data_IF_192037333817
#
_entry.id   IF_192037333817
#
_cell.length_a   1.000
_cell.length_b   1.000
_cell.length_c   1.000
_cell.angle_alpha   90.00
_cell.angle_beta   90.00
_cell.angle_gamma   90.00
#
_symmetry.space_group_name_H-M   'P 1'
#
loop_
_entity.id
_entity.type
_entity.pdbx_description
1 polymer ?
#
# COMPACT_ATOMS: atom_id res chain seq x y z
N UNK A 1 -8.11 10.76 46.91
CA UNK A 1 -6.96 9.96 46.95
C UNK A 1 -7.88 8.66 46.91
N UNK A 2 -7.20 8.04 45.95
CA UNK A 2 -7.90 6.16 46.13
C UNK A 2 -7.87 5.09 46.86
N UNK A 3 -8.04 4.71 48.08
CA UNK A 3 -8.34 3.24 48.69
C UNK A 3 -7.99 2.30 48.05
N UNK A 4 -7.10 1.89 47.17
CA UNK A 4 -6.59 0.89 46.51
C UNK A 4 -5.52 0.07 47.39
N UNK A 5 -6.14 -1.22 47.75
CA UNK A 5 -5.21 -2.08 48.55
C UNK A 5 -3.93 -2.05 48.27
N UNK A 6 -2.59 -2.03 48.77
CA UNK A 6 -1.24 -2.22 48.11
C UNK A 6 -0.85 -3.47 47.82
N UNK A 7 -0.10 -4.11 46.62
CA UNK A 7 0.25 -5.59 46.36
C UNK A 7 1.67 -5.20 46.13
N UNK A 8 2.20 -6.11 47.40
CA UNK A 8 4.09 -6.43 47.04
C UNK A 8 3.99 -7.38 46.50
N UNK A 9 4.84 -6.92 45.38
CA UNK A 9 5.86 -7.67 44.36
C UNK A 9 6.99 -7.60 44.59
N UNK A 10 8.08 -8.71 44.87
CA UNK A 10 9.36 -9.15 44.70
C UNK A 10 10.18 -9.35 43.36
N UNK A 11 10.90 -8.22 43.28
CA UNK A 11 11.53 -7.76 41.26
C UNK A 11 13.01 -8.93 42.55
N UNK A 12 13.71 -9.07 41.50
CA UNK A 12 15.26 -9.48 41.65
C UNK A 12 16.00 -8.21 41.92
N UNK A 13 16.93 -7.72 42.06
CA UNK A 13 17.99 -6.09 42.18
C UNK A 13 18.17 -6.04 40.89
N UNK A 14 18.61 -6.90 39.79
CA UNK A 14 18.58 -6.83 38.50
C UNK A 14 17.28 -6.16 37.36
N UNK A 15 16.43 -6.62 37.97
CA UNK A 15 14.90 -6.18 37.56
C UNK A 15 14.90 -5.13 37.97
N UNK A 16 14.55 -4.68 38.90
CA UNK A 16 14.56 -3.49 39.65
C UNK A 16 15.07 -2.46 39.40
N UNK A 17 15.97 -2.56 38.85
CA UNK A 17 16.81 -1.24 38.45
C UNK A 17 17.13 -0.91 37.08
N UNK A 18 16.81 -2.34 36.01
CA UNK A 18 16.34 -1.99 34.72
C UNK A 18 14.76 -1.07 34.77
N UNK A 19 13.94 -1.97 35.66
CA UNK A 19 12.71 -1.07 35.39
C UNK A 19 12.47 0.33 36.13
N UNK A 20 13.51 0.51 37.03
CA UNK A 20 14.22 2.29 37.38
C UNK A 20 14.33 2.88 36.09
N UNK A 21 15.36 2.70 35.52
CA UNK A 21 15.75 2.94 34.54
C UNK A 21 14.87 3.18 32.95
N UNK A 22 13.71 2.23 33.51
CA UNK A 22 13.02 2.54 31.99
C UNK A 22 12.04 3.41 32.76
N UNK A 23 12.10 3.23 33.79
CA UNK A 23 10.74 4.51 34.22
C UNK A 23 11.22 5.97 34.83
N UNK A 24 12.61 5.98 34.70
CA UNK A 24 13.03 7.16 34.21
C UNK A 24 13.29 8.17 32.59
N UNK A 25 13.56 6.86 32.12
CA UNK A 25 13.91 7.48 30.41
C UNK A 25 12.32 7.94 30.12
N UNK A 26 11.55 7.34 30.28
CA UNK A 26 10.00 7.72 29.98
C UNK A 26 9.42 8.90 30.72
N UNK A 27 10.05 9.45 31.71
CA UNK A 27 9.64 10.58 32.25
C UNK A 27 8.96 10.56 33.31
N UNK A 28 8.88 8.98 34.20
CA UNK A 28 7.83 9.11 35.30
C UNK A 28 8.37 9.06 36.42
N UNK A 29 8.10 10.01 37.53
CA UNK A 29 8.97 10.34 38.66
C UNK A 29 8.54 9.48 40.00
N UNK A 30 7.50 8.57 39.52
CA UNK A 30 7.50 7.14 40.57
C UNK A 30 7.32 5.85 39.17
N UNK A 31 8.37 4.66 40.03
CA UNK A 31 8.21 3.67 39.67
C UNK A 31 6.55 2.85 39.50
N UNK A 32 6.08 2.77 40.72
CA UNK A 32 4.85 2.46 40.78
C UNK A 32 4.07 2.97 40.16
N UNK A 33 3.98 4.01 39.50
CA UNK A 33 2.66 4.54 38.50
C UNK A 33 3.28 3.76 37.31
N UNK A 34 4.69 3.78 36.93
CA UNK A 34 5.03 3.35 35.61
C UNK A 34 4.56 2.05 35.30
N UNK A 35 4.63 1.13 36.46
CA UNK A 35 4.56 -0.26 36.71
C UNK A 35 3.20 -0.33 36.10
N UNK A 36 2.39 0.40 37.12
CA UNK A 36 1.13 0.34 37.00
C UNK A 36 0.09 0.32 35.39
N UNK A 37 0.94 1.66 34.96
CA UNK A 37 0.27 1.86 33.53
C UNK A 37 0.97 1.55 32.53
N UNK A 38 1.95 0.66 32.76
CA UNK A 38 2.49 -0.43 31.52
C UNK A 38 1.95 -2.04 32.45
N UNK A 39 1.49 -2.17 33.01
CA UNK A 39 0.72 -3.67 33.49
C UNK A 39 -0.91 -3.53 33.36
N UNK A 40 -0.88 -2.19 33.41
CA UNK A 40 -2.57 -2.33 33.44
C UNK A 40 -2.91 -1.84 31.98
N UNK A 41 -1.84 -1.31 31.20
CA UNK A 41 -1.65 -1.76 29.66
C UNK A 41 -3.29 -1.69 29.27
N UNK A 42 -3.91 -0.07 29.06
CA UNK A 42 -4.80 -0.11 28.68
C UNK A 42 -5.18 0.63 27.29
N UNK A 43 -3.69 1.31 26.64
CA UNK A 43 -3.58 1.77 25.47
C UNK A 43 -2.50 1.38 24.60
N UNK A 44 -1.42 0.60 25.05
CA UNK A 44 -0.33 0.16 24.38
C UNK A 44 -0.27 -1.21 23.59
N UNK A 45 -1.10 -2.34 24.22
CA UNK A 45 -1.03 -3.28 23.77
C UNK A 45 -2.67 -3.87 22.81
N UNK A 46 -3.57 -2.90 23.23
CA UNK A 46 -5.08 -2.98 22.65
C UNK A 46 -4.64 -2.09 21.10
N UNK A 47 -4.33 -0.96 21.31
CA UNK A 47 -4.02 0.13 20.42
C UNK A 47 -3.25 -0.48 19.26
N UNK A 48 -1.70 -0.94 20.14
CA UNK A 48 -0.87 -1.48 18.84
C UNK A 48 -1.25 -2.99 18.42
N UNK A 49 -1.75 -3.92 19.15
CA UNK A 49 -2.23 -5.19 18.54
C UNK A 49 -3.50 -4.80 17.23
N UNK A 50 -4.29 -3.76 17.84
CA UNK A 50 -5.34 -3.59 16.93
C UNK A 50 -4.91 -2.81 15.10
N UNK A 51 -4.35 -1.93 15.33
CA UNK A 51 -3.08 -0.93 14.96
C UNK A 51 -2.77 -1.86 14.09
N UNK A 52 -2.09 -2.75 14.38
CA UNK A 52 -1.13 -4.41 13.52
C UNK A 52 -2.23 -4.62 12.45
N UNK A 53 -3.31 -5.00 13.53
CA UNK A 53 -4.24 -5.88 12.41
C UNK A 53 -4.77 -5.18 11.67
N UNK A 54 -5.06 -3.74 11.38
CA UNK A 54 -5.86 -3.13 10.80
C UNK A 54 -4.65 -2.90 9.25
N UNK A 55 -3.42 -2.34 10.33
CA UNK A 55 -1.85 -2.17 9.48
C UNK A 55 -1.53 -3.54 8.65
N UNK A 56 -2.02 -5.24 9.11
CA UNK A 56 -1.64 -5.85 7.76
C UNK A 56 -2.73 -5.98 7.38
N UNK A 57 -4.23 -5.54 7.57
CA UNK A 57 -5.54 -5.75 6.70
C UNK A 57 -5.27 -4.55 5.60
N UNK A 58 -4.23 -3.96 5.75
CA UNK A 58 -4.30 -2.40 4.84
C UNK A 58 -2.81 -2.67 4.09
N UNK A 59 -2.07 -3.57 4.55
CA UNK A 59 -0.86 -3.87 3.62
C UNK A 59 -1.38 -5.15 2.55
N UNK A 60 -2.15 -5.46 3.00
CA UNK A 60 -2.66 -6.93 2.18
C UNK A 60 -3.82 -6.16 1.51
N UNK A 61 -4.57 -5.29 1.42
CA UNK A 61 -5.64 -4.34 0.19
C UNK A 61 -4.16 -3.76 -0.29
N UNK A 62 -3.32 -3.26 -0.28
CA UNK A 62 -1.94 -2.17 -0.50
C UNK A 62 -1.31 -2.95 -1.98
N UNK A 63 -1.43 -4.49 -1.26
CA UNK A 63 -0.77 -5.51 -2.09
C UNK A 63 -1.29 -6.16 -3.39
N UNK A 64 -2.47 -6.31 -3.07
CA UNK A 64 -3.92 -6.61 -3.85
C UNK A 64 -3.85 -5.73 -5.24
N UNK A 65 -3.81 -4.39 -4.57
CA UNK A 65 -3.88 -3.18 -5.82
C UNK A 65 -2.53 -3.22 -6.30
N UNK A 66 -1.75 -3.52 -5.98
CA UNK A 66 -0.11 -3.26 -6.70
C UNK A 66 -0.22 -4.32 -7.58
N UNK A 67 -0.86 -5.73 -7.34
CA UNK A 67 -0.59 -6.82 -7.83
C UNK A 67 -1.92 -6.24 -8.83
N UNK A 68 -2.54 -5.96 -9.10
CA UNK A 68 -3.58 -5.18 -10.00
C UNK A 68 -3.10 -4.06 -11.05
N UNK A 69 -2.25 -3.28 -10.47
CA UNK A 69 -1.33 -2.52 -11.51
C UNK A 69 0.00 -3.02 -12.11
N UNK A 70 0.52 -4.41 -11.96
CA UNK A 70 1.84 -5.28 -13.11
C UNK A 70 0.71 -5.87 -13.76
N UNK A 71 -0.25 -6.16 -13.23
CA UNK A 71 -1.21 -7.05 -14.29
C UNK A 71 -2.07 -6.39 -15.39
N UNK A 72 -2.30 -4.30 -15.38
CA UNK A 72 -2.38 -4.03 -16.32
C UNK A 72 -1.22 -3.03 -16.90
N UNK A 73 0.06 -2.99 -15.96
CA UNK A 73 1.55 -3.16 -16.45
C UNK A 73 2.24 -3.92 -17.59
N UNK A 74 1.48 -5.26 -17.03
CA UNK A 74 1.60 -5.95 -18.99
C UNK A 74 1.14 -6.04 -19.71
N UNK A 75 -0.35 -5.95 -19.34
CA UNK A 75 -0.88 -5.65 -20.70
C UNK A 75 -0.84 -4.14 -21.31
N UNK A 76 -0.60 -2.97 -21.25
CA UNK A 76 0.51 -2.41 -21.86
C UNK A 76 1.47 -2.83 -22.56
N UNK A 77 2.08 -3.12 -22.01
CA UNK A 77 3.30 -3.74 -23.07
C UNK A 77 2.79 -5.42 -23.79
N UNK A 78 2.33 -5.64 -23.86
CA UNK A 78 1.18 -7.04 -24.56
C UNK A 78 0.45 -6.05 -26.16
N UNK A 79 0.21 -5.12 -25.60
CA UNK A 79 -0.69 -3.94 -27.06
C UNK A 79 0.75 -3.07 -27.60
N UNK A 80 1.88 -2.98 -26.71
CA UNK A 80 3.30 -2.45 -27.70
C UNK A 80 3.43 -3.13 -28.39
N UNK A 81 3.67 -4.86 -28.08
CA UNK A 81 4.61 -5.94 -29.14
C UNK A 81 3.59 -6.21 -30.29
N UNK A 82 2.21 -5.91 -30.27
CA UNK A 82 1.10 -6.39 -31.15
C UNK A 82 1.11 -5.26 -32.23
N UNK A 83 1.35 -4.18 -31.78
CA UNK A 83 1.87 -3.07 -33.01
C UNK A 83 2.89 -3.10 -33.56
N UNK A 84 3.43 -3.93 -32.45
CA UNK A 84 5.56 -4.23 -33.46
C UNK A 84 5.23 -5.29 -34.19
N UNK A 85 4.04 -5.77 -34.14
CA UNK A 85 4.15 -7.09 -35.13
C UNK A 85 3.12 -7.06 -36.32
N UNK A 86 1.93 -6.49 -36.67
CA UNK A 86 1.27 -5.73 -37.22
C UNK A 86 1.75 -4.79 -38.20
N UNK A 87 2.58 -3.29 -37.98
CA UNK A 87 3.67 -3.08 -38.61
C UNK A 87 4.42 -4.39 -39.68
N UNK A 88 4.88 -5.34 -38.95
CA UNK A 88 5.74 -6.20 -39.65
C UNK A 88 5.51 -6.76 -40.74
N UNK A 89 4.22 -6.86 -41.15
CA UNK A 89 3.27 -7.75 -42.21
C UNK A 89 3.21 -7.12 -43.13
N UNK A 90 2.10 -6.42 -42.67
CA UNK A 90 1.64 -5.73 -43.90
C UNK A 90 1.22 -3.93 -43.90
N UNK A 91 1.49 -3.49 -42.93
CA UNK A 91 1.30 -1.83 -42.42
C UNK A 91 1.99 -1.25 -43.93
N UNK A 92 1.55 -0.13 -44.18
CA UNK A 92 1.83 1.05 -45.11
C UNK A 92 2.92 1.63 -44.26
N UNK A 93 3.83 2.42 -44.30
CA UNK A 93 5.00 3.23 -43.94
C UNK A 93 4.07 4.44 -43.17
N UNK A 94 3.28 4.88 -43.79
CA UNK A 94 1.93 6.20 -43.22
C UNK A 94 1.34 5.37 -42.13
N UNK A 95 0.82 3.97 -42.00
CA UNK A 95 -0.36 4.04 -41.12
C UNK A 95 0.67 3.25 -39.70
N UNK A 96 2.34 3.14 -39.82
CA UNK A 96 3.42 2.48 -39.09
C UNK A 96 3.68 3.81 -38.29
N UNK A 97 4.03 5.11 -38.80
CA UNK A 97 3.91 6.47 -38.46
C UNK A 97 3.13 6.84 -37.76
N UNK A 98 2.08 6.53 -38.09
CA UNK A 98 0.88 7.10 -37.32
C UNK A 98 0.08 6.90 -35.81
N UNK A 99 0.71 5.03 -36.27
CA UNK A 99 0.44 4.52 -34.87
C UNK A 99 1.46 4.59 -33.81
N UNK A 100 2.96 4.93 -34.68
CA UNK A 100 3.99 5.41 -33.44
C UNK A 100 3.80 6.63 -33.02
N UNK A 101 3.24 7.85 -33.77
CA UNK A 101 2.80 8.85 -32.98
C UNK A 101 1.74 8.85 -32.42
N UNK A 102 0.92 7.59 -32.50
CA UNK A 102 -0.37 7.84 -31.44
C UNK A 102 0.30 7.03 -29.94
N UNK A 103 0.83 6.16 -30.26
CA UNK A 103 1.89 5.75 -29.12
C UNK A 103 2.50 6.98 -28.43
N UNK A 104 3.31 7.58 -29.28
CA UNK A 104 4.36 8.79 -28.36
C UNK A 104 3.36 10.01 -27.67
N UNK A 105 2.08 9.90 -27.97
CA UNK A 105 0.89 10.98 -27.23
C UNK A 105 0.19 10.65 -26.49
N UNK A 106 -0.24 9.62 -26.03
CA UNK A 106 -1.15 8.59 -24.84
C UNK A 106 -0.66 8.39 -23.50
N UNK A 107 -1.38 9.00 -22.63
CA UNK A 107 -1.10 8.51 -21.21
C UNK A 107 -1.11 7.88 -20.47
N UNK A 108 -2.36 6.88 -21.26
CA UNK A 108 -2.73 5.61 -20.86
C UNK A 108 -2.23 4.57 -22.07
N UNK A 109 -2.46 3.52 -22.65
CA UNK A 109 -2.28 2.66 -23.40
C UNK A 109 -3.62 3.00 -24.37
N UNK A 110 -4.72 3.45 -23.45
CA UNK A 110 -6.56 3.65 -23.51
C UNK A 110 -6.30 4.90 -25.08
N UNK A 111 -5.45 5.89 -24.84
CA UNK A 111 -5.20 6.80 -25.63
C UNK A 111 -4.47 6.63 -26.76
N UNK A 112 -3.94 5.55 -26.82
CA UNK A 112 -2.92 5.46 -27.87
C UNK A 112 -3.84 4.47 -28.89
N UNK A 113 -4.48 4.18 -28.83
CA UNK A 113 -5.69 3.25 -29.23
C UNK A 113 -6.49 4.61 -29.97
N UNK A 114 -6.76 5.85 -29.01
CA UNK A 114 -7.88 6.60 -29.45
C UNK A 114 -7.04 7.78 -30.34
N UNK A 115 -5.78 8.04 -30.41
CA UNK A 115 -5.38 8.78 -31.63
C UNK A 115 -5.21 7.95 -32.87
N UNK A 116 -4.82 6.41 -32.43
CA UNK A 116 -3.86 5.50 -33.74
C UNK A 116 -5.61 5.23 -34.23
N UNK A 117 -6.55 5.22 -33.89
CA UNK A 117 -8.15 4.60 -34.67
C UNK A 117 -9.29 5.46 -33.53
N UNK A 118 -9.70 6.65 -33.49
CA UNK A 118 -10.51 6.94 -32.30
C UNK A 118 -11.91 6.26 -32.28
N UNK A 119 -12.23 5.70 -33.33
CA UNK A 119 -13.53 4.80 -33.48
C UNK A 119 -13.22 3.33 -33.08
N UNK A 120 -12.30 2.63 -33.15
CA UNK A 120 -11.60 1.65 -32.32
C UNK A 120 -11.65 1.53 -30.46
N UNK A 121 -11.38 3.33 -30.32
CA UNK A 121 -11.28 3.28 -28.63
C UNK A 121 -12.25 4.11 -28.27
N UNK A 122 -13.22 4.86 -28.92
CA UNK A 122 -14.38 5.29 -28.67
C UNK A 122 -14.96 3.87 -28.43
N UNK A 123 -15.45 2.70 -29.41
CA UNK A 123 -15.36 1.33 -29.20
C UNK A 123 -15.01 1.13 -28.02
N UNK A 124 -13.73 0.79 -27.54
CA UNK A 124 -13.19 0.60 -26.33
C UNK A 124 -13.47 1.11 -25.13
N UNK A 125 -13.72 2.55 -25.05
CA UNK A 125 -14.17 3.18 -23.85
C UNK A 125 -16.13 2.87 -23.80
N UNK A 126 -16.57 2.76 -25.07
CA UNK A 126 -17.90 2.25 -24.63
C UNK A 126 -17.91 0.97 -23.92
N UNK A 127 -17.26 -0.05 -24.31
CA UNK A 127 -16.87 -1.59 -24.13
C UNK A 127 -16.07 -1.55 -22.52
N UNK A 128 -15.27 -0.09 -22.06
CA UNK A 128 -14.86 -0.70 -20.63
C UNK A 128 -15.61 0.06 -20.00
N UNK A 129 -16.64 1.28 -20.21
CA UNK A 129 -17.93 1.99 -19.16
C UNK A 129 -18.77 1.18 -19.21
N UNK A 130 -19.48 0.15 -19.80
CA UNK A 130 -20.83 -0.34 -19.82
C UNK A 130 -20.13 -1.67 -19.30
N UNK A 131 -18.95 -1.78 -19.06
CA UNK A 131 -18.43 -3.16 -17.96
C UNK A 131 -18.44 -2.92 -16.81
#
# INVERSE_FOLDING_TARGET
>A
MNDGKAIPVWYSEEDRRRLEEAAALAGYRHLSKYIRDRTLGYDSQRASARDSIEAWADRQELSGRLAEIERMQSRAQALLAMLLFLLRGKASNAETDALIRACENARTPDDVLAASSPQLAALMRRFVQDA
#
